data_IF_867285698014
#
_entry.id   IF_867285698014
#
_cell.length_a   1.000
_cell.length_b   1.000
_cell.length_c   1.000
_cell.angle_alpha   90.00
_cell.angle_beta   90.00
_cell.angle_gamma   90.00
#
_symmetry.space_group_name_H-M   'P 1'
#
loop_
_entity.id
_entity.type
_entity.pdbx_description
1 polymer ?
#
# COMPACT_ATOMS: atom_id res chain seq x y z
N UNK A 1 -37.16 -50.29 -48.25
CA UNK A 1 -36.10 -48.99 -47.45
C UNK A 1 -35.56 -48.01 -48.16
N UNK A 2 -35.82 -46.81 -48.39
CA UNK A 2 -35.29 -45.73 -49.64
C UNK A 2 -34.15 -45.13 -49.07
N UNK A 3 -33.01 -45.99 -49.36
CA UNK A 3 -31.59 -44.93 -48.90
C UNK A 3 -31.25 -43.99 -49.65
N UNK A 4 -31.51 -42.75 -49.04
CA UNK A 4 -31.51 -41.10 -48.85
C UNK A 4 -29.81 -41.19 -48.76
N UNK A 5 -29.29 -41.08 -50.06
CA UNK A 5 -28.10 -40.86 -50.55
C UNK A 5 -27.90 -39.80 -50.08
N UNK A 6 -27.46 -38.63 -49.29
CA UNK A 6 -26.97 -37.25 -48.55
C UNK A 6 -25.96 -37.15 -50.20
N UNK A 7 -26.40 -36.72 -51.11
CA UNK A 7 -25.47 -36.11 -52.13
C UNK A 7 -24.75 -34.61 -51.41
N UNK A 8 -24.32 -34.43 -50.59
CA UNK A 8 -23.53 -33.25 -49.82
C UNK A 8 -22.76 -32.64 -50.39
N UNK A 9 -23.87 -31.63 -51.20
CA UNK A 9 -22.66 -30.83 -51.60
C UNK A 9 -21.21 -30.33 -51.39
N UNK A 10 -20.07 -30.71 -51.66
CA UNK A 10 -18.76 -30.53 -51.07
C UNK A 10 -18.54 -29.00 -50.57
N UNK A 11 -19.36 -28.21 -51.76
CA UNK A 11 -19.32 -26.74 -51.51
C UNK A 11 -19.94 -26.48 -49.69
N UNK A 12 -20.78 -26.87 -49.21
CA UNK A 12 -21.48 -26.67 -47.96
C UNK A 12 -20.51 -26.99 -46.76
N UNK A 13 -19.83 -28.22 -47.00
CA UNK A 13 -18.56 -28.23 -45.78
C UNK A 13 -17.73 -27.82 -45.99
N UNK A 14 -17.29 -26.99 -47.43
CA UNK A 14 -15.93 -25.70 -47.08
C UNK A 14 -16.37 -24.72 -46.39
N UNK A 15 -17.56 -24.17 -47.00
CA UNK A 15 -18.46 -22.75 -46.29
C UNK A 15 -18.15 -23.23 -44.49
N UNK A 16 -19.02 -24.26 -44.01
CA UNK A 16 -18.79 -24.44 -42.59
C UNK A 16 -17.86 -24.78 -42.13
N UNK A 17 -16.64 -25.17 -42.76
CA UNK A 17 -14.88 -25.29 -42.58
C UNK A 17 -14.51 -23.49 -42.14
N UNK A 18 -14.14 -23.22 -43.32
CA UNK A 18 -14.27 -21.41 -43.68
C UNK A 18 -14.96 -20.65 -42.11
N UNK A 19 -16.10 -21.01 -41.89
CA UNK A 19 -16.86 -20.22 -40.94
C UNK A 19 -16.25 -20.36 -39.67
N UNK A 20 -16.15 -22.09 -39.48
CA UNK A 20 -15.08 -22.25 -37.83
C UNK A 20 -13.84 -21.63 -37.64
N UNK A 21 -13.62 -21.30 -38.79
CA UNK A 21 -11.72 -20.78 -38.65
C UNK A 21 -12.68 -19.33 -38.67
N UNK A 22 -13.42 -18.49 -38.99
CA UNK A 22 -13.53 -17.37 -38.57
C UNK A 22 -14.02 -17.16 -37.62
N UNK A 23 -14.82 -18.15 -36.98
CA UNK A 23 -15.01 -17.84 -35.29
C UNK A 23 -14.03 -18.07 -34.18
N UNK A 24 -13.02 -19.15 -34.83
CA UNK A 24 -11.32 -19.40 -33.79
C UNK A 24 -10.68 -18.22 -34.34
N UNK A 25 -10.83 -17.34 -35.28
CA UNK A 25 -10.31 -16.18 -35.43
C UNK A 25 -10.61 -15.29 -34.28
N UNK A 26 -12.05 -14.69 -34.12
CA UNK A 26 -12.55 -13.64 -33.40
C UNK A 26 -12.48 -14.66 -32.23
N UNK A 27 -12.39 -15.67 -31.44
CA UNK A 27 -12.46 -16.30 -30.40
C UNK A 27 -11.50 -16.10 -29.72
N UNK A 28 -10.19 -16.41 -30.46
CA UNK A 28 -8.52 -15.86 -30.29
C UNK A 28 -7.71 -14.42 -30.19
N UNK A 29 -8.80 -13.44 -31.04
CA UNK A 29 -8.88 -11.92 -30.73
C UNK A 29 -9.08 -11.79 -29.48
N UNK A 30 -10.32 -12.45 -29.27
CA UNK A 30 -11.82 -11.52 -27.64
C UNK A 30 -10.45 -12.56 -26.68
N UNK A 31 -10.04 -13.45 -27.02
CA UNK A 31 -8.82 -14.25 -25.42
C UNK A 31 -8.01 -12.87 -25.34
N UNK A 32 -7.00 -12.74 -26.57
CA UNK A 32 -5.99 -11.92 -26.52
C UNK A 32 -6.11 -10.46 -25.92
N UNK A 33 -7.56 -9.79 -26.31
CA UNK A 33 -8.07 -8.50 -26.18
C UNK A 33 -8.14 -8.84 -24.24
N UNK A 34 -9.10 -9.96 -23.97
CA UNK A 34 -9.24 -10.09 -22.21
C UNK A 34 -8.24 -10.39 -21.79
N UNK A 35 -7.26 -11.21 -22.24
CA UNK A 35 -5.92 -11.40 -21.77
C UNK A 35 -5.02 -9.80 -21.44
N UNK A 36 -4.67 -9.05 -22.57
CA UNK A 36 -4.23 -7.67 -22.57
C UNK A 36 -4.92 -7.00 -21.58
N UNK A 37 -6.70 -6.77 -21.63
CA UNK A 37 -7.26 -6.06 -20.26
C UNK A 37 -6.79 -6.33 -19.32
N UNK A 38 -7.20 -7.42 -19.17
CA UNK A 38 -7.01 -8.19 -17.23
C UNK A 38 -5.44 -7.68 -17.37
N UNK A 39 -4.22 -7.87 -18.20
CA UNK A 39 -3.23 -7.40 -17.58
C UNK A 39 -2.68 -6.20 -17.32
N UNK A 40 -3.02 -5.60 -18.43
CA UNK A 40 -3.15 -3.40 -17.81
C UNK A 40 -4.12 -3.37 -16.35
N UNK A 41 -5.35 -4.00 -16.32
CA UNK A 41 -6.25 -3.83 -15.16
C UNK A 41 -5.43 -4.22 -13.71
N UNK A 42 -4.42 -5.65 -14.15
CA UNK A 42 -4.00 -5.93 -13.23
C UNK A 42 -2.32 -4.67 -12.80
N UNK A 43 -1.77 -4.27 -13.97
CA UNK A 43 -0.86 -3.50 -13.62
C UNK A 43 -1.37 -2.18 -12.89
N UNK A 44 -1.78 -1.66 -13.25
CA UNK A 44 -2.89 -0.79 -12.58
C UNK A 44 -3.11 -0.96 -10.98
N UNK A 45 -3.76 -2.10 -10.96
CA UNK A 45 -3.85 -2.51 -9.22
C UNK A 45 -2.40 -2.62 -8.72
N UNK A 46 -1.77 -2.91 -9.24
CA UNK A 46 0.55 -2.98 -8.46
C UNK A 46 0.46 -1.99 -8.24
N UNK A 47 0.12 -0.71 -9.41
CA UNK A 47 0.88 0.42 -9.15
C UNK A 47 0.17 1.08 -7.49
N UNK A 48 -1.10 0.67 -7.87
CA UNK A 48 -1.64 1.47 -6.17
C UNK A 48 -1.26 0.61 -4.91
N UNK A 49 -0.91 -0.83 -5.00
CA UNK A 49 -0.21 -1.41 -3.55
C UNK A 49 1.14 -1.33 -3.92
N UNK A 50 1.61 -1.21 -4.30
CA UNK A 50 3.30 -0.77 -4.47
C UNK A 50 3.61 0.63 -3.54
N UNK A 51 2.87 1.57 -4.07
CA UNK A 51 2.90 2.67 -3.17
C UNK A 51 2.60 2.27 -1.79
N UNK A 52 1.34 1.78 -1.51
CA UNK A 52 1.10 1.35 -0.03
C UNK A 52 2.48 1.38 0.37
N UNK A 53 3.06 -0.39 0.04
CA UNK A 53 4.14 -1.18 1.00
C UNK A 53 5.31 -0.02 0.77
N UNK A 54 5.47 0.94 0.04
CA UNK A 54 7.16 1.38 0.08
C UNK A 54 7.19 2.68 1.19
N UNK A 55 5.56 2.89 1.33
CA UNK A 55 5.67 4.05 2.74
C UNK A 55 6.00 3.19 4.04
N UNK A 56 5.11 2.23 3.83
CA UNK A 56 5.21 1.39 5.11
C UNK A 56 6.60 1.23 5.55
N UNK A 57 7.54 0.26 4.19
CA UNK A 57 8.88 0.27 4.40
C UNK A 57 9.47 1.82 4.84
N UNK A 58 8.97 2.63 4.75
CA UNK A 58 9.75 3.52 4.94
C UNK A 58 9.56 3.96 6.47
N UNK A 59 8.27 3.79 6.88
CA UNK A 59 7.91 4.56 8.48
C UNK A 59 8.28 3.15 9.24
N UNK A 60 8.78 2.13 8.52
CA UNK A 60 9.39 0.86 9.46
C UNK A 60 10.88 1.31 9.41
N UNK A 61 11.90 1.77 8.10
CA UNK A 61 13.39 2.07 8.51
C UNK A 61 13.15 3.51 9.43
N UNK A 62 12.37 3.96 9.80
CA UNK A 62 12.16 5.71 10.05
C UNK A 62 12.31 4.84 11.40
N UNK A 63 11.45 3.74 12.32
CA UNK A 63 10.80 3.28 13.47
C UNK A 63 12.03 2.50 13.54
N UNK A 64 13.25 1.98 12.84
CA UNK A 64 14.37 0.94 13.28
C UNK A 64 15.15 2.24 13.29
N UNK A 65 15.20 3.44 13.02
CA UNK A 65 15.96 4.20 13.32
C UNK A 65 15.71 5.23 14.57
N UNK A 66 15.06 5.10 15.32
CA UNK A 66 14.09 5.93 16.04
C UNK A 66 14.45 4.20 17.57
N UNK A 67 14.31 3.40 17.49
CA UNK A 67 14.59 2.14 18.11
C UNK A 67 15.55 2.24 18.87
N UNK A 68 17.69 2.68 17.86
CA UNK A 68 18.14 2.34 17.70
C UNK A 68 18.67 3.52 18.66
N UNK A 69 18.25 5.12 18.24
CA UNK A 69 18.46 5.90 19.19
C UNK A 69 17.67 6.16 20.48
N UNK A 70 16.80 5.03 20.51
CA UNK A 70 15.86 4.72 21.94
C UNK A 70 16.91 4.07 23.09
N UNK A 71 17.46 2.97 22.17
CA UNK A 71 18.30 2.22 22.48
C UNK A 71 19.67 2.57 23.38
N UNK A 72 20.17 3.79 22.36
CA UNK A 72 21.44 4.66 22.85
C UNK A 72 21.36 5.45 23.96
N UNK A 73 19.98 6.11 24.29
CA UNK A 73 19.55 7.05 25.15
C UNK A 73 18.93 6.05 26.35
N UNK A 74 18.48 5.37 26.30
CA UNK A 74 18.52 3.83 27.58
C UNK A 74 19.56 3.86 27.69
N UNK A 75 20.78 3.36 27.10
CA UNK A 75 22.23 3.06 27.45
C UNK A 75 23.24 4.43 28.07
N UNK A 76 22.81 5.49 27.52
CA UNK A 76 23.67 6.85 28.14
C UNK A 76 22.80 7.44 29.62
N UNK A 77 21.87 7.33 29.94
CA UNK A 77 20.58 7.75 30.40
C UNK A 77 21.08 6.87 32.28
N UNK A 78 21.25 7.71 33.23
CA UNK A 78 21.03 7.00 34.35
C UNK A 78 19.63 6.96 35.10
N UNK A 79 18.91 8.16 35.27
CA UNK A 79 17.64 8.71 35.39
C UNK A 79 16.56 8.75 34.38
N UNK A 80 15.16 8.79 34.56
CA UNK A 80 14.24 8.86 33.69
C UNK A 80 14.25 10.59 32.97
N UNK A 81 14.23 11.13 33.67
CA UNK A 81 14.59 12.57 33.48
C UNK A 81 15.34 13.43 32.18
N UNK A 82 16.98 12.56 32.31
CA UNK A 82 17.75 12.64 31.35
C UNK A 82 17.38 11.96 30.47
N UNK A 83 17.03 10.51 29.78
CA UNK A 83 16.02 10.08 28.62
C UNK A 83 15.14 10.67 28.19
N UNK A 84 14.11 10.75 29.01
CA UNK A 84 13.21 11.80 28.78
C UNK A 84 13.96 13.19 27.84
N UNK A 85 14.91 13.90 28.37
CA UNK A 85 15.18 14.75 27.71
C UNK A 85 16.41 14.64 26.47
N UNK A 86 16.71 13.55 26.55
CA UNK A 86 17.67 13.09 25.02
C UNK A 86 16.41 13.19 24.02
N UNK A 87 15.46 11.79 24.51
CA UNK A 87 14.11 11.88 23.67
C UNK A 87 14.08 13.32 22.96
N UNK A 88 13.84 14.00 23.72
CA UNK A 88 13.28 15.44 22.25
C UNK A 88 14.02 16.57 21.87
N UNK A 89 15.43 15.79 21.85
CA UNK A 89 16.44 16.07 20.63
C UNK A 89 15.92 15.03 19.39
N UNK A 90 15.10 13.69 19.38
CA UNK A 90 15.05 13.23 18.47
C UNK A 90 14.15 13.95 17.72
N UNK A 91 13.23 15.02 18.22
CA UNK A 91 12.56 15.90 17.05
C UNK A 91 13.10 16.31 15.71
N UNK A 92 14.61 16.72 16.49
CA UNK A 92 15.71 17.69 15.16
C UNK A 92 16.36 16.38 13.97
N UNK A 93 15.87 14.87 15.01
CA UNK A 93 16.69 14.14 13.81
C UNK A 93 15.42 13.61 12.60
N UNK A 94 14.69 13.69 13.28
CA UNK A 94 13.18 12.72 12.58
C UNK A 94 11.96 14.32 11.96
N UNK A 95 12.41 14.46 10.53
CA UNK A 95 11.32 15.69 9.84
C UNK A 95 10.33 15.35 10.42
N UNK A 96 8.94 16.28 10.11
CA UNK A 96 8.03 16.47 10.96
C UNK A 96 7.06 15.30 11.54
N UNK A 97 7.94 15.45 13.16
CA UNK A 97 7.75 14.62 14.33
C UNK A 97 7.42 16.08 15.47
N UNK A 98 7.00 15.09 15.95
CA UNK A 98 6.38 16.02 17.70
C UNK A 98 6.12 15.19 18.89
N UNK A 99 6.73 15.46 19.96
CA UNK A 99 6.77 14.76 20.87
C UNK A 99 6.14 15.59 22.37
N UNK A 100 4.84 14.77 22.39
CA UNK A 100 4.14 15.43 23.80
C UNK A 100 4.20 14.58 24.70
N UNK A 101 4.98 14.89 25.32
CA UNK A 101 5.37 14.18 27.00
C UNK A 101 6.10 12.90 26.60
N UNK A 102 5.76 11.66 27.02
CA UNK A 102 5.72 10.45 26.59
C UNK A 102 5.57 10.08 25.07
N UNK A 103 4.87 10.74 23.91
CA UNK A 103 4.03 10.41 22.69
C UNK A 103 5.06 11.58 21.65
N UNK A 104 5.61 10.06 20.44
CA UNK A 104 6.21 10.75 19.65
C UNK A 104 5.34 10.13 18.17
N UNK A 105 4.89 11.62 17.97
CA UNK A 105 4.48 11.31 16.35
C UNK A 105 5.69 11.35 15.37
N UNK A 106 5.20 11.08 14.29
CA UNK A 106 5.74 11.50 12.69
C UNK A 106 4.92 11.38 12.00
N UNK A 107 4.85 12.13 10.59
CA UNK A 107 4.58 11.46 9.32
C UNK A 107 4.95 11.46 8.45
N UNK A 108 4.98 10.35 7.54
CA UNK A 108 5.69 10.42 6.01
C UNK A 108 4.45 10.72 4.68
N UNK A 109 4.92 11.51 4.18
CA UNK A 109 4.50 12.33 3.20
C UNK A 109 5.07 11.63 1.51
N UNK A 110 4.20 11.28 1.49
CA UNK A 110 4.29 10.50 -0.37
C UNK A 110 3.58 11.40 -1.70
N UNK A 111 3.79 11.26 -2.65
CA UNK A 111 2.76 11.75 -3.98
C UNK A 111 1.10 11.69 -3.51
N UNK A 112 0.98 10.38 -3.17
CA UNK A 112 -0.68 10.07 -2.93
C UNK A 112 -0.76 9.57 -1.56
N UNK A 113 -0.16 9.99 -0.79
CA UNK A 113 -0.68 8.74 0.51
C UNK A 113 0.65 9.77 1.29
N UNK A 114 -0.30 9.56 2.86
CA UNK A 114 0.56 10.07 3.92
C UNK A 114 0.47 8.85 5.41
N UNK A 115 1.32 8.81 6.14
CA UNK A 115 1.40 7.90 6.84
C UNK A 115 1.64 8.10 7.96
N UNK A 116 1.08 8.00 9.64
CA UNK A 116 0.84 8.80 10.54
C UNK A 116 1.26 7.64 11.43
N UNK A 117 2.41 7.90 12.15
CA UNK A 117 2.87 6.81 12.91
C UNK A 117 2.71 7.26 14.40
N UNK A 118 2.03 7.20 15.47
CA UNK A 118 2.26 7.28 17.07
C UNK A 118 3.06 6.05 17.87
N UNK A 119 3.62 6.85 18.71
CA UNK A 119 4.64 6.08 19.53
C UNK A 119 4.59 5.78 20.97
N UNK A 120 3.88 5.62 22.07
CA UNK A 120 4.43 5.76 23.08
C UNK A 120 5.42 5.08 23.69
N UNK A 121 6.18 6.05 24.35
CA UNK A 121 7.81 5.56 24.70
C UNK A 121 7.80 5.41 26.63
N UNK A 122 8.37 4.01 26.69
CA UNK A 122 8.22 3.97 27.93
C UNK A 122 9.96 3.55 28.59
N UNK A 123 9.61 3.88 29.84
CA UNK A 123 10.73 4.09 31.28
C UNK A 123 10.53 3.51 32.05
N UNK A 124 11.49 2.72 33.31
CA UNK A 124 12.00 1.94 32.59
C UNK A 124 11.75 0.84 32.09
N UNK A 125 11.87 -0.51 31.76
CA UNK A 125 11.23 -1.54 30.66
C UNK A 125 11.93 -2.30 29.78
N UNK A 126 11.80 -3.41 29.46
CA UNK A 126 12.24 -4.36 28.65
C UNK A 126 12.15 -4.25 27.53
N UNK A 127 10.98 -3.42 27.00
CA UNK A 127 10.62 -2.48 25.83
C UNK A 127 10.72 -1.19 26.28
N UNK A 128 11.01 -0.76 25.10
CA UNK A 128 11.45 0.88 24.80
C UNK A 128 10.18 1.74 24.34
N UNK A 129 9.44 0.83 23.84
CA UNK A 129 8.55 1.68 23.12
C UNK A 129 7.22 0.98 22.81
N UNK A 130 5.92 1.42 22.69
CA UNK A 130 4.95 1.15 22.03
C UNK A 130 3.81 1.76 20.84
N UNK A 131 4.06 1.11 19.63
CA UNK A 131 2.88 2.17 18.43
C UNK A 131 1.62 1.89 19.20
N UNK A 132 1.28 2.75 19.27
CA UNK A 132 -0.09 3.45 19.49
C UNK A 132 -1.31 3.01 17.82
N UNK A 133 -0.27 3.95 17.18
CA UNK A 133 -1.35 4.15 15.83
C UNK A 133 0.09 3.96 14.87
N UNK A 134 -0.21 3.18 13.54
CA UNK A 134 0.23 3.01 12.01
C UNK A 134 -1.38 2.97 11.22
N UNK A 135 -0.89 4.18 10.58
CA UNK A 135 -2.27 4.70 9.76
C UNK A 135 -1.75 5.12 8.27
N UNK A 136 -2.19 4.72 7.36
CA UNK A 136 -1.72 4.93 6.44
C UNK A 136 -3.03 6.13 5.06
N UNK A 137 -3.43 6.92 5.15
CA UNK A 137 -4.49 7.95 4.66
C UNK A 137 -4.03 8.61 3.33
N UNK A 138 -4.67 8.28 2.26
CA UNK A 138 -4.61 9.07 0.91
C UNK A 138 -4.64 10.57 1.05
N UNK A 139 -3.47 11.32 0.94
CA UNK A 139 -2.81 12.94 0.49
C UNK A 139 -4.31 13.52 0.33
N UNK A 140 -5.10 12.95 -0.94
CA UNK A 140 -6.72 13.78 -1.22
C UNK A 140 -7.35 13.33 -0.56
N UNK A 141 -7.18 12.97 0.69
CA UNK A 141 -8.51 13.20 1.42
C UNK A 141 -9.30 14.96 1.58
N UNK A 142 -9.82 15.58 1.38
CA UNK A 142 -10.58 16.47 1.59
C UNK A 142 -10.87 16.63 3.03
N UNK A 143 -10.13 17.28 3.39
CA UNK A 143 -10.30 17.47 5.09
C UNK A 143 -11.61 18.13 4.97
N UNK A 144 -12.89 17.63 5.11
CA UNK A 144 -13.71 18.31 5.51
C UNK A 144 -14.45 18.36 6.90
N UNK A 145 -13.33 18.61 8.20
CA UNK A 145 -13.27 18.76 9.35
C UNK A 145 -12.75 19.94 9.51
N UNK A 146 -12.91 21.19 8.87
CA UNK A 146 -13.35 22.42 9.08
C UNK A 146 -14.97 22.86 10.03
N UNK A 147 -15.38 23.03 10.99
CA UNK A 147 -16.00 23.33 12.07
C UNK A 147 -17.11 22.54 12.82
N UNK A 148 -17.36 22.26 13.56
CA UNK A 148 -18.19 21.98 14.75
C UNK A 148 -17.26 23.19 15.89
N UNK A 149 -17.56 24.24 15.93
CA UNK A 149 -17.08 25.33 17.21
C UNK A 149 -18.45 25.36 17.63
N UNK A 150 -18.83 24.31 18.59
CA UNK A 150 -20.07 24.11 19.39
C UNK A 150 -19.92 25.24 20.26
N UNK A 151 -20.63 26.41 20.22
CA UNK A 151 -21.32 27.69 21.39
C UNK A 151 -21.19 26.69 22.59
#
# INVERSE_FOLDING_TARGET
>A
MKQRKLTMNIGIISFIVIFVILCLMTFAILSLSSAKSNAQSVENSINHTKQYYLLSSQGEKTLETIDNYLYQYYQSSTNSDDYFTHIQSLTQIIPDSSIHQHLLTYTLQDQENTLYVEIEILYPGSQLYQIKTWKITPSNEWDMDQSMDIL
#
